data_IF_805524478047
#
_entry.id   IF_805524478047
#
_cell.length_a   1.000
_cell.length_b   1.000
_cell.length_c   1.000
_cell.angle_alpha   90.00
_cell.angle_beta   90.00
_cell.angle_gamma   90.00
#
_symmetry.space_group_name_H-M   'P 1'
#
loop_
_entity.id
_entity.type
_entity.pdbx_description
1 polymer ?
#
# COMPACT_ATOMS: atom_id res chain seq x y z
N UNK A 1 -8.01 -8.67 -9.32
CA UNK A 1 -7.15 -9.23 -8.13
C UNK A 1 -8.35 -9.85 -7.20
N UNK A 2 -8.40 -10.42 -5.87
CA UNK A 2 -9.09 -10.97 -5.51
C UNK A 2 -9.08 -9.87 -4.11
N UNK A 3 -9.93 -9.05 -4.11
CA UNK A 3 -10.09 -8.29 -2.89
C UNK A 3 -9.99 -8.92 -1.70
N UNK A 4 -8.60 -8.48 -1.03
CA UNK A 4 -8.71 -9.43 0.14
C UNK A 4 -9.63 -8.92 1.41
N UNK A 5 -9.86 -10.14 2.04
CA UNK A 5 -11.20 -10.34 2.67
C UNK A 5 -10.67 -9.06 4.11
N UNK A 6 -11.80 -8.67 5.25
CA UNK A 6 -11.54 -8.09 6.22
C UNK A 6 -10.44 -8.76 7.04
N UNK A 7 -11.00 -9.99 7.18
CA UNK A 7 -9.81 -10.93 8.37
C UNK A 7 -8.28 -11.11 7.82
N UNK A 8 -8.39 -10.44 6.76
CA UNK A 8 -6.22 -10.76 5.65
C UNK A 8 -5.81 -9.68 6.29
N UNK A 9 -6.24 -8.41 7.10
CA UNK A 9 -5.72 -7.43 7.10
C UNK A 9 -6.19 -6.58 8.65
N UNK A 10 -7.47 -7.71 9.50
CA UNK A 10 -7.80 -7.57 11.03
C UNK A 10 -6.86 -7.26 12.12
N UNK A 11 -5.65 -8.34 12.36
CA UNK A 11 -4.56 -7.98 12.86
C UNK A 11 -3.70 -7.02 12.65
N UNK A 12 -3.82 -6.06 11.37
CA UNK A 12 -3.10 -5.24 11.50
C UNK A 12 -3.38 -3.78 11.54
N UNK A 13 -4.51 -3.54 11.41
CA UNK A 13 -5.94 -2.80 11.59
C UNK A 13 -5.67 -2.76 13.40
N UNK A 14 -5.65 -3.64 13.71
CA UNK A 14 -5.73 -4.17 15.24
C UNK A 14 -5.11 -3.40 16.08
N UNK A 15 -3.62 -3.53 15.51
CA UNK A 15 -2.39 -3.32 15.97
C UNK A 15 -2.06 -1.82 16.82
N UNK A 16 -2.81 -0.80 16.16
CA UNK A 16 -2.65 0.87 16.40
C UNK A 16 -3.18 1.66 16.66
N UNK A 17 -3.64 2.50 17.45
CA UNK A 17 -4.38 3.59 17.95
C UNK A 17 -4.97 3.80 16.72
N UNK A 18 -4.79 4.17 15.25
CA UNK A 18 -5.28 4.86 14.20
C UNK A 18 -4.45 3.58 13.02
N UNK A 19 -5.33 3.20 12.37
CA UNK A 19 -5.11 2.24 11.25
C UNK A 19 -5.75 2.89 9.66
N UNK A 20 -5.08 2.33 8.74
CA UNK A 20 -5.38 2.94 7.17
C UNK A 20 -5.40 1.71 6.19
N UNK A 21 -6.06 1.70 5.59
CA UNK A 21 -5.79 0.26 4.08
C UNK A 21 -5.73 1.36 3.14
N UNK A 22 -4.76 0.87 2.15
CA UNK A 22 -5.00 1.59 0.25
C UNK A 22 -5.13 0.44 -0.39
N UNK A 23 -6.08 0.30 -1.14
CA UNK A 23 -5.99 -0.34 -2.32
C UNK A 23 -5.53 0.39 -3.29
N UNK A 24 -4.91 -0.01 -4.10
CA UNK A 24 -4.52 0.27 -5.47
C UNK A 24 -4.39 -1.02 -6.81
N UNK A 25 -5.00 -0.16 -7.42
CA UNK A 25 -5.48 -1.04 -8.85
C UNK A 25 -4.82 -0.15 -9.96
N UNK A 26 -3.97 -0.21 -10.81
CA UNK A 26 -3.20 -0.01 -11.71
C UNK A 26 -3.07 -0.64 -12.73
N UNK A 27 -3.40 0.14 -14.18
CA UNK A 27 -3.39 -0.22 -15.53
C UNK A 27 -2.68 0.20 -16.35
N UNK A 28 -2.00 -0.03 -17.18
CA UNK A 28 -1.22 0.80 -18.52
C UNK A 28 -1.19 -0.56 -19.85
N UNK A 29 -1.09 0.70 -20.39
CA UNK A 29 -0.39 0.26 -22.11
C UNK A 29 0.60 1.09 -22.33
N UNK A 30 1.63 0.34 -22.78
CA UNK A 30 2.47 1.05 -23.09
C UNK A 30 3.09 0.89 -24.89
N UNK A 31 3.19 1.98 -25.41
CA UNK A 31 3.79 1.41 -26.92
C UNK A 31 5.23 2.42 -27.39
N UNK A 32 5.40 1.32 -27.79
CA UNK A 32 6.70 1.67 -28.46
C UNK A 32 6.48 2.35 -29.81
N UNK A 33 7.49 3.52 -30.30
CA UNK A 33 7.46 3.56 -32.18
C UNK A 33 8.70 3.32 -32.53
N UNK A 34 9.27 2.92 -33.39
CA UNK A 34 10.59 3.02 -34.01
C UNK A 34 10.38 3.24 -35.31
N UNK A 35 11.08 4.08 -36.07
CA UNK A 35 10.97 4.86 -37.45
C UNK A 35 9.73 5.56 -37.84
N UNK A 36 8.67 5.75 -36.98
CA UNK A 36 7.47 6.03 -37.87
C UNK A 36 6.67 4.81 -37.38
N UNK A 37 7.25 3.77 -36.82
CA UNK A 37 6.30 2.88 -36.95
C UNK A 37 6.14 1.77 -35.82
N UNK A 38 5.28 1.77 -35.45
CA UNK A 38 4.95 1.08 -33.76
C UNK A 38 5.75 -0.55 -33.69
N UNK A 39 6.74 -0.21 -32.81
CA UNK A 39 7.24 -1.83 -32.71
C UNK A 39 7.03 -2.61 -31.61
N UNK A 40 6.36 -2.04 -30.35
CA UNK A 40 5.82 -2.63 -29.32
C UNK A 40 4.74 -2.10 -28.50
N UNK A 41 3.69 -3.20 -28.24
CA UNK A 41 2.76 -2.97 -27.30
C UNK A 41 3.10 -3.78 -25.95
N UNK A 42 2.53 -3.25 -25.19
CA UNK A 42 2.73 -3.75 -23.66
C UNK A 42 1.60 -3.42 -22.96
N UNK A 43 0.63 -4.38 -22.69
CA UNK A 43 -0.35 -4.04 -21.34
C UNK A 43 -0.03 -4.41 -19.80
N UNK A 44 0.71 -3.88 -18.72
CA UNK A 44 0.74 -3.87 -17.72
C UNK A 44 -0.44 -3.91 -16.88
N UNK A 45 -0.88 -4.76 -15.92
CA UNK A 45 -1.82 -4.50 -14.41
C UNK A 45 -1.02 -4.57 -13.50
N UNK A 46 -1.00 -3.53 -11.86
CA UNK A 46 -0.49 -3.87 -11.12
C UNK A 46 -1.48 -3.55 -9.47
N UNK A 47 -1.35 -4.22 -8.77
CA UNK A 47 -2.61 -3.82 -7.89
C UNK A 47 -1.76 -4.68 -6.79
N UNK A 48 -1.98 -3.90 -5.72
CA UNK A 48 -1.84 -4.46 -4.43
C UNK A 48 -2.47 -3.38 -3.21
N UNK A 49 -2.00 -4.00 -1.78
CA UNK A 49 -2.61 -3.20 -0.94
C UNK A 49 -1.54 -2.96 0.56
N UNK A 50 -1.84 -1.78 0.99
CA UNK A 50 -1.07 -0.79 1.68
C UNK A 50 -1.40 -1.02 3.38
N UNK A 51 -0.94 -1.23 4.24
CA UNK A 51 -1.38 -1.07 5.61
C UNK A 51 -1.07 -0.05 6.33
N UNK A 52 -0.95 0.90 6.89
CA UNK A 52 -0.15 1.79 8.00
C UNK A 52 -1.28 1.85 8.87
N UNK A 53 -0.52 1.88 10.41
CA UNK A 53 -0.55 1.83 11.59
C UNK A 53 -0.19 2.78 12.56
N UNK A 54 -1.10 3.84 13.42
CA UNK A 54 0.22 4.28 14.61
C UNK A 54 -0.48 3.67 15.69
N UNK A 55 0.78 3.61 16.61
CA UNK A 55 0.69 3.15 17.96
C UNK A 55 1.03 4.42 19.01
N UNK A 56 0.35 4.78 19.64
CA UNK A 56 0.50 6.16 20.59
C UNK A 56 0.80 5.21 21.81
N UNK A 57 2.52 5.14 21.79
CA UNK A 57 3.00 4.84 23.01
C UNK A 57 2.44 5.80 24.35
N UNK A 58 1.43 6.02 25.35
CA UNK A 58 1.35 6.22 26.29
C UNK A 58 2.67 6.22 27.33
N UNK A 59 3.79 7.13 26.72
CA UNK A 59 4.93 7.20 27.21
C UNK A 59 4.62 8.06 28.45
N UNK A 60 5.31 8.40 29.78
CA UNK A 60 5.35 9.74 30.93
C UNK A 60 5.39 10.96 30.23
N UNK A 61 4.81 12.11 31.15
CA UNK A 61 4.78 13.05 30.70
C UNK A 61 6.54 13.42 30.37
N UNK A 62 6.79 13.91 29.50
CA UNK A 62 8.46 13.69 28.96
C UNK A 62 9.17 13.00 27.82
N UNK A 63 8.59 12.55 27.49
CA UNK A 63 9.59 11.26 26.49
C UNK A 63 9.70 11.90 25.05
N UNK A 64 10.09 11.63 24.24
CA UNK A 64 10.83 11.50 22.80
C UNK A 64 9.99 10.93 22.24
N UNK A 65 9.05 11.83 21.46
CA UNK A 65 8.56 11.78 19.99
C UNK A 65 7.32 10.56 19.82
N UNK A 66 6.50 10.74 19.43
CA UNK A 66 5.32 9.99 18.53
C UNK A 66 6.08 9.40 17.29
N UNK A 67 6.26 8.20 17.82
CA UNK A 67 6.63 7.41 16.29
C UNK A 67 5.73 6.88 15.96
N UNK A 68 5.58 6.62 14.51
CA UNK A 68 4.80 6.40 13.63
C UNK A 68 5.52 5.10 12.45
N UNK A 69 4.92 3.76 12.72
CA UNK A 69 6.09 2.29 11.82
C UNK A 69 4.75 2.12 10.68
N UNK A 70 5.51 2.61 9.81
CA UNK A 70 4.83 1.58 8.79
C UNK A 70 5.37 0.47 8.35
N UNK A 71 4.21 -0.73 8.23
CA UNK A 71 4.74 -1.93 7.34
C UNK A 71 4.04 -2.13 5.89
N UNK A 72 4.61 -2.68 5.25
CA UNK A 72 4.35 -2.77 4.03
C UNK A 72 3.60 -4.48 3.99
N UNK A 73 2.90 -4.82 4.40
CA UNK A 73 2.42 -6.43 3.73
C UNK A 73 2.08 -7.09 2.29
N UNK A 74 2.98 -8.04 2.03
CA UNK A 74 3.22 -8.77 0.50
C UNK A 74 2.18 -9.84 0.46
#
# INVERSE_FOLDING_TARGET
MRLPRWEDWAPALAAGDHAEVFLEESRALSLTHDEGRLSEAAESSDSGVGVRYLRLERGRPGGPGRRAETRFGS
#
